data_IF_593652512524
#
_entry.id   IF_593652512524
#
_cell.length_a   1.000
_cell.length_b   1.000
_cell.length_c   1.000
_cell.angle_alpha   90.00
_cell.angle_beta   90.00
_cell.angle_gamma   90.00
#
_symmetry.space_group_name_H-M   'P 1'
#
loop_
_entity.id
_entity.type
_entity.pdbx_description
1 polymer ?
#
# COMPACT_ATOMS: atom_id res chain seq x y z
N UNK A 1 2.84 2.85 -18.64
CA UNK A 1 3.75 2.55 -17.37
C UNK A 1 3.24 4.06 -16.49
N UNK A 2 2.92 4.44 -15.22
CA UNK A 2 3.07 5.37 -15.19
C UNK A 2 3.66 5.39 -13.52
N UNK A 3 4.89 6.17 -13.43
CA UNK A 3 5.74 6.24 -12.92
C UNK A 3 5.32 7.00 -11.38
N UNK A 4 5.16 7.01 -10.34
CA UNK A 4 4.83 7.75 -9.99
C UNK A 4 6.05 7.65 -8.90
N UNK A 5 6.92 9.26 -8.56
CA UNK A 5 7.94 9.69 -8.14
C UNK A 5 7.07 10.00 -6.91
N UNK A 6 7.52 9.00 -5.60
CA UNK A 6 7.12 9.41 -3.91
C UNK A 6 8.11 10.34 -3.34
N UNK A 7 7.99 11.22 -3.41
CA UNK A 7 9.05 12.16 -3.43
C UNK A 7 8.21 12.57 -2.18
N UNK A 8 8.92 12.19 -0.56
CA UNK A 8 8.37 12.09 0.28
C UNK A 8 8.60 13.89 1.26
N UNK A 9 9.92 14.26 0.52
CA UNK A 9 10.53 15.07 1.60
C UNK A 9 10.08 16.61 0.90
N UNK A 10 9.48 16.79 -0.57
CA UNK A 10 8.56 17.92 -1.00
C UNK A 10 6.88 18.13 -0.86
N UNK A 11 6.47 17.19 -0.09
CA UNK A 11 5.20 17.63 1.13
C UNK A 11 5.35 18.23 2.05
N UNK A 12 6.74 18.06 2.65
CA UNK A 12 6.76 18.34 4.13
C UNK A 12 7.49 20.21 4.48
N UNK A 13 7.28 20.91 3.26
CA UNK A 13 7.17 22.20 3.08
C UNK A 13 5.95 23.06 3.11
N UNK A 14 4.72 21.96 2.74
CA UNK A 14 3.34 22.54 3.54
C UNK A 14 3.14 22.01 4.47
N UNK A 15 3.79 22.43 5.81
CA UNK A 15 2.94 21.72 7.11
C UNK A 15 1.67 22.16 7.53
N UNK A 16 0.84 21.76 6.95
CA UNK A 16 -0.56 21.68 6.89
C UNK A 16 -1.42 20.06 7.20
N UNK A 17 -0.27 18.99 7.41
CA UNK A 17 -0.61 17.55 7.36
C UNK A 17 0.59 17.25 8.27
N UNK A 18 -0.12 16.98 9.77
CA UNK A 18 0.32 16.56 10.94
C UNK A 18 -0.22 15.17 11.17
N UNK A 19 0.68 14.36 10.77
CA UNK A 19 0.01 12.99 11.59
C UNK A 19 0.31 12.60 12.80
N UNK A 20 -1.04 12.06 13.59
CA UNK A 20 -0.83 11.46 14.84
C UNK A 20 -0.32 10.60 15.06
N UNK A 21 -1.39 9.72 14.62
CA UNK A 21 -1.51 8.23 14.85
C UNK A 21 -1.41 7.67 13.66
N UNK A 22 -0.63 6.81 13.30
CA UNK A 22 -0.57 5.78 11.99
C UNK A 22 -0.07 4.33 12.15
N UNK A 23 -1.09 3.30 12.53
CA UNK A 23 -0.93 1.81 12.37
C UNK A 23 -1.41 1.41 11.34
N UNK A 24 -0.41 0.07 10.94
CA UNK A 24 -0.82 -0.91 10.03
C UNK A 24 -0.56 -2.17 10.45
N UNK A 25 -1.28 -3.16 9.95
CA UNK A 25 -1.22 -4.96 10.40
C UNK A 25 -1.60 -5.27 8.91
N UNK A 26 -0.46 -6.09 8.89
CA UNK A 26 -0.70 -7.39 8.08
C UNK A 26 -1.22 -8.55 8.84
N UNK A 27 -2.23 -9.00 8.20
CA UNK A 27 -2.50 -10.10 9.06
C UNK A 27 -2.52 -11.38 7.96
N UNK A 28 -1.21 -13.11 8.28
CA UNK A 28 -1.10 -13.71 7.65
C UNK A 28 -2.31 -14.87 8.07
N UNK A 29 -2.42 -15.33 6.54
CA UNK A 29 -3.16 -16.90 7.05
C UNK A 29 -2.79 -17.72 5.92
N UNK A 30 -2.71 -19.21 7.21
CA UNK A 30 -2.06 -20.08 5.84
C UNK A 30 -2.64 -20.63 4.81
N UNK A 31 -2.50 -21.55 3.62
CA UNK A 31 -3.02 -21.86 2.70
C UNK A 31 -3.15 -23.39 2.81
N UNK A 32 -4.23 -24.02 2.03
CA UNK A 32 -3.95 -25.15 2.10
C UNK A 32 -2.58 -26.39 1.56
N UNK A 33 -1.74 -25.70 1.15
CA UNK A 33 -0.51 -26.25 0.47
C UNK A 33 0.26 -25.46 1.73
N UNK A 34 -0.01 -25.50 2.60
CA UNK A 34 1.09 -24.83 3.89
C UNK A 34 1.79 -23.73 3.82
N UNK A 35 1.59 -22.94 2.97
CA UNK A 35 2.25 -21.59 2.92
C UNK A 35 1.66 -20.67 3.51
N UNK A 36 2.16 -19.40 4.21
CA UNK A 36 1.67 -18.56 4.93
C UNK A 36 1.84 -17.30 3.96
N UNK A 37 0.08 -16.68 3.73
CA UNK A 37 0.31 -15.56 2.88
C UNK A 37 -0.38 -14.59 3.27
N UNK A 38 -0.21 -13.10 3.11
CA UNK A 38 -0.76 -12.06 3.39
C UNK A 38 -2.28 -12.62 3.13
N UNK A 39 -3.14 -12.53 3.47
CA UNK A 39 -4.76 -11.92 3.59
C UNK A 39 -5.48 -10.79 3.98
N UNK A 40 -5.12 -9.85 4.48
CA UNK A 40 -5.50 -8.56 4.75
C UNK A 40 -4.20 -7.73 5.69
N UNK A 41 -4.55 -6.43 4.74
CA UNK A 41 -3.71 -5.46 5.28
C UNK A 41 -4.66 -4.51 5.71
N UNK A 42 -4.51 -3.14 6.78
CA UNK A 42 -5.25 -2.86 7.28
C UNK A 42 -4.11 -1.42 7.62
N UNK A 43 -4.88 -0.26 7.01
CA UNK A 43 -3.91 0.85 7.23
C UNK A 43 -5.15 1.81 8.13
N UNK A 44 -5.18 2.29 9.14
CA UNK A 44 -5.44 3.16 9.90
C UNK A 44 -4.61 4.46 10.41
N UNK A 45 -5.26 5.63 10.84
CA UNK A 45 -4.26 6.84 11.00
C UNK A 45 -5.37 8.10 10.69
N UNK A 46 -4.65 8.96 11.58
CA UNK A 46 -5.22 10.09 12.35
C UNK A 46 -4.15 11.45 12.19
N UNK A 47 -4.74 12.34 11.20
CA UNK A 47 -3.68 13.17 10.74
C UNK A 47 -4.65 14.94 11.26
N UNK A 48 -3.94 15.83 11.51
CA UNK A 48 -4.26 16.85 11.30
C UNK A 48 -4.33 17.51 9.98
N UNK A 49 -5.62 18.29 9.39
CA UNK A 49 -5.29 18.75 7.89
C UNK A 49 -5.26 20.34 8.74
N UNK A 50 -4.67 21.08 8.33
CA UNK A 50 -4.63 22.65 9.08
C UNK A 50 -4.65 22.44 10.55
N UNK A 51 -4.68 23.92 10.81
CA UNK A 51 -5.22 24.06 12.33
C UNK A 51 -5.82 23.14 13.43
N UNK A 52 -6.94 22.84 12.45
CA UNK A 52 -8.16 22.29 13.87
C UNK A 52 -8.75 21.70 12.84
N UNK A 53 -8.85 20.80 11.73
CA UNK A 53 -9.20 19.96 11.03
C UNK A 53 -8.82 18.74 11.51
N UNK A 54 -9.07 18.15 11.96
CA UNK A 54 -8.62 16.18 12.49
C UNK A 54 -9.29 15.41 11.29
N UNK A 55 -8.44 14.43 10.45
CA UNK A 55 -8.73 14.30 9.31
C UNK A 55 -8.68 12.37 10.33
N UNK A 56 -9.53 11.40 10.25
CA UNK A 56 -9.35 10.30 10.49
C UNK A 56 -9.53 9.25 9.09
N UNK A 57 -8.80 8.54 8.95
CA UNK A 57 -8.57 7.71 7.96
C UNK A 57 -8.29 6.32 7.97
N UNK A 58 -9.13 5.51 7.09
CA UNK A 58 -9.20 3.63 8.07
C UNK A 58 -9.30 3.67 6.25
N UNK A 59 -8.17 1.96 5.75
CA UNK A 59 -8.38 1.20 4.72
C UNK A 59 -8.23 0.07 5.04
N UNK A 60 -8.55 -1.37 4.56
CA UNK A 60 -8.21 -2.61 4.28
C UNK A 60 -8.56 -3.17 3.42
N UNK A 61 -7.27 -3.22 2.94
CA UNK A 61 -7.06 -4.63 1.28
C UNK A 61 -6.99 -5.58 1.63
N UNK A 62 -7.71 -6.59 0.80
CA UNK A 62 -7.70 -7.88 1.16
C UNK A 62 -7.55 -8.63 -0.19
N UNK A 63 -6.61 -9.52 0.24
CA UNK A 63 -5.41 -10.63 -0.71
C UNK A 63 -6.54 -11.42 -0.86
N UNK A 64 -6.69 -11.94 -2.08
CA UNK A 64 -7.84 -13.32 -2.42
C UNK A 64 -6.99 -13.80 -3.31
N UNK A 65 -7.24 -15.55 -2.94
CA UNK A 65 -7.25 -16.15 -4.53
C UNK A 65 -4.87 -16.19 -4.83
N UNK A 66 -4.27 -16.21 -3.86
CA UNK A 66 -2.92 -16.39 -4.40
C UNK A 66 -2.69 -17.42 -5.15
N UNK A 67 -1.87 -17.23 -6.14
CA UNK A 67 -1.67 -18.27 -7.22
C UNK A 67 -0.46 -18.68 -7.09
N UNK A 68 -0.06 -20.09 -6.57
CA UNK A 68 1.21 -20.33 -6.48
C UNK A 68 1.82 -21.59 -7.83
N UNK A 69 3.17 -20.88 -7.81
CA UNK A 69 3.62 -21.52 -8.73
C UNK A 69 3.10 -21.67 -10.52
N UNK A 70 2.43 -20.31 -10.69
CA UNK A 70 2.05 -20.20 -11.77
C UNK A 70 3.23 -19.39 -12.94
N UNK A 71 3.16 -20.12 -13.85
CA UNK A 71 3.97 -19.70 -14.74
C UNK A 71 3.58 -18.46 -15.56
N UNK A 72 4.18 -17.10 -15.11
CA UNK A 72 4.06 -15.80 -15.85
C UNK A 72 4.64 -15.54 -16.99
N UNK A 73 4.09 -15.28 -18.34
CA UNK A 73 5.15 -14.97 -19.02
C UNK A 73 5.82 -13.95 -18.75
N UNK A 74 7.10 -14.52 -19.60
CA UNK A 74 8.35 -13.27 -19.64
C UNK A 74 8.09 -12.17 -20.06
N UNK A 75 6.91 -11.89 -21.12
CA UNK A 75 7.14 -10.92 -21.96
C UNK A 75 6.30 -9.59 -21.02
N UNK A 76 5.44 -10.27 -20.02
CA UNK A 76 4.75 -8.93 -19.25
C UNK A 76 5.81 -7.83 -18.41
N UNK A 77 7.33 -8.51 -18.42
CA UNK A 77 8.30 -7.86 -17.80
C UNK A 77 9.48 -7.57 -18.69
N UNK A 78 9.06 -7.29 -20.13
CA UNK A 78 9.46 -6.49 -21.28
C UNK A 78 9.54 -4.63 -20.65
N UNK A 79 10.51 -4.27 -21.05
CA UNK A 79 10.22 -2.71 -20.77
C UNK A 79 9.76 -2.34 -22.18
N UNK A 80 8.64 -1.29 -21.60
CA UNK A 80 7.48 -0.96 -22.97
C UNK A 80 8.74 -0.04 -23.31
N UNK A 81 9.00 0.01 -24.55
CA UNK A 81 10.11 0.70 -25.72
C UNK A 81 8.80 1.84 -25.88
N UNK A 82 9.32 2.93 -25.53
CA UNK A 82 8.83 4.30 -25.70
C UNK A 82 10.18 4.73 -26.64
N UNK A 83 9.58 4.55 -27.75
CA UNK A 83 9.60 5.81 -29.31
C UNK A 83 8.49 6.65 -29.09
#
# INVERSE_FOLDING_TARGET
MVRVDFQPAKLVKKMMFKMKEFNMSILFAPTDENFWFPKQFDIAGKGKAMFFIGVKFAGTEYYRNPQVNVEIPDELFAPEDKD
#
